data_IF_038172230992
#
_entry.id   IF_038172230992
#
_cell.length_a   1.000
_cell.length_b   1.000
_cell.length_c   1.000
_cell.angle_alpha   90.00
_cell.angle_beta   90.00
_cell.angle_gamma   90.00
#
_symmetry.space_group_name_H-M   'P 1'
#
loop_
_entity.id
_entity.type
_entity.pdbx_description
1 polymer ?
#
# COMPACT_ATOMS: atom_id res chain seq x y z
N UNK A 1 9.85 -25.71 24.69
CA UNK A 1 9.48 -24.01 24.13
C UNK A 1 8.68 -23.30 25.12
N UNK A 2 8.99 -22.22 25.21
CA UNK A 2 7.83 -21.61 26.49
C UNK A 2 7.09 -20.74 25.76
N UNK A 3 5.90 -20.87 25.97
CA UNK A 3 4.79 -19.94 25.30
C UNK A 3 4.82 -18.46 25.76
N UNK A 4 5.20 -17.78 25.10
CA UNK A 4 5.73 -16.14 25.20
C UNK A 4 3.99 -16.12 25.39
N UNK A 5 3.67 -15.54 26.43
CA UNK A 5 1.80 -14.72 26.28
C UNK A 5 2.30 -13.18 25.93
N UNK A 6 1.80 -12.78 25.28
CA UNK A 6 1.82 -11.32 25.33
C UNK A 6 0.58 -10.65 26.15
N UNK A 7 1.36 -10.09 26.87
CA UNK A 7 0.13 -9.18 27.82
C UNK A 7 -0.14 -8.71 27.04
N UNK A 8 -1.00 -8.36 26.60
CA UNK A 8 -2.18 -7.64 26.19
C UNK A 8 -2.31 -6.25 27.37
N UNK A 9 -1.90 -4.62 27.21
CA UNK A 9 -2.40 -3.88 28.48
C UNK A 9 -3.97 -4.06 28.91
N UNK A 10 -4.04 -4.21 30.19
CA UNK A 10 -5.40 -4.36 31.15
C UNK A 10 -6.16 -3.25 30.96
N UNK A 11 -5.67 -2.19 30.67
CA UNK A 11 -6.61 -0.77 31.65
C UNK A 11 -7.12 -0.28 30.21
N UNK A 12 -8.56 -0.82 30.20
CA UNK A 12 -9.69 0.11 30.36
C UNK A 12 -10.26 1.44 29.23
N UNK A 13 -9.59 1.09 27.95
CA UNK A 13 -9.56 2.38 26.59
C UNK A 13 -8.94 2.06 25.63
N UNK A 14 -8.43 0.47 25.43
CA UNK A 14 -8.18 0.25 24.00
C UNK A 14 -9.30 -0.46 23.50
N UNK A 15 -9.96 0.10 22.47
CA UNK A 15 -10.33 -0.31 21.48
C UNK A 15 -9.71 -0.85 20.38
N UNK A 16 -9.69 -2.36 20.48
CA UNK A 16 -8.87 -3.57 19.55
C UNK A 16 -7.76 -3.78 19.65
N UNK A 17 -7.38 -5.06 19.64
CA UNK A 17 -5.81 -5.69 19.84
C UNK A 17 -5.01 -5.31 18.29
N UNK A 18 -5.17 -3.96 17.83
CA UNK A 18 -4.07 -3.63 16.97
C UNK A 18 -2.83 -3.27 17.66
N UNK A 19 -2.06 -4.72 16.65
CA UNK A 19 -0.56 -4.91 16.81
C UNK A 19 -0.34 -4.17 15.38
N UNK A 20 -0.28 -2.43 16.11
CA UNK A 20 0.90 -1.50 14.72
C UNK A 20 2.73 -1.54 14.89
N UNK A 21 2.93 -2.19 15.65
CA UNK A 21 4.49 -2.87 15.58
C UNK A 21 4.93 -2.72 14.33
N UNK A 22 3.97 -3.93 13.41
CA UNK A 22 4.45 -4.60 12.04
C UNK A 22 4.59 -3.12 11.04
N UNK A 23 3.85 -2.29 11.29
CA UNK A 23 3.75 -1.08 9.95
C UNK A 23 4.97 -0.02 10.59
N UNK A 24 4.86 -0.08 11.90
CA UNK A 24 6.38 0.66 12.01
C UNK A 24 7.83 0.30 11.81
N UNK A 25 7.90 -1.08 11.54
CA UNK A 25 8.67 -1.63 11.44
C UNK A 25 9.39 -1.58 9.92
N UNK A 26 7.93 -1.73 9.08
CA UNK A 26 8.19 -1.65 7.55
C UNK A 26 8.71 -0.09 7.41
N UNK A 27 8.13 1.20 8.07
CA UNK A 27 8.35 2.29 8.04
C UNK A 27 10.26 2.63 8.34
N UNK A 28 10.70 2.06 9.19
CA UNK A 28 11.86 1.55 9.99
C UNK A 28 12.56 1.30 8.91
N UNK A 29 12.41 0.16 8.41
CA UNK A 29 12.61 -0.63 7.06
C UNK A 29 13.37 0.15 6.04
N UNK A 30 12.12 0.85 5.58
CA UNK A 30 11.74 1.56 4.36
C UNK A 30 13.20 2.63 4.64
N UNK A 31 13.40 3.27 5.34
CA UNK A 31 14.14 4.35 6.01
C UNK A 31 15.52 3.96 6.09
N UNK A 32 15.48 2.92 6.65
CA UNK A 32 17.11 2.26 6.68
C UNK A 32 17.72 1.64 5.18
N UNK A 33 16.53 1.10 4.51
CA UNK A 33 17.17 0.79 3.51
C UNK A 33 17.54 2.23 2.52
N UNK A 34 16.76 3.78 2.46
CA UNK A 34 17.09 4.42 1.96
C UNK A 34 18.83 5.43 2.55
N UNK A 35 19.20 4.60 3.63
CA UNK A 35 20.34 5.08 4.07
C UNK A 35 21.53 3.94 3.64
N UNK A 36 21.39 2.99 3.08
CA UNK A 36 22.33 2.63 2.77
C UNK A 36 23.13 2.68 1.51
N UNK A 37 24.14 2.57 1.65
CA UNK A 37 25.36 3.16 0.84
C UNK A 37 25.61 1.32 -0.06
N UNK A 38 25.15 1.39 -1.03
CA UNK A 38 25.45 0.52 -2.00
C UNK A 38 26.90 0.70 -2.66
N UNK A 39 27.00 -0.72 -2.97
CA UNK A 39 28.72 -1.07 -3.02
C UNK A 39 28.91 -0.89 -4.63
N UNK A 40 27.56 -1.16 -5.88
CA UNK A 40 27.11 -1.32 -6.76
C UNK A 40 25.61 -0.81 -7.29
N UNK A 41 25.90 -0.87 -8.78
CA UNK A 41 24.55 -0.33 -9.09
C UNK A 41 23.48 -1.68 -9.24
N UNK A 42 23.74 -3.10 -8.81
CA UNK A 42 22.70 -4.05 -8.80
C UNK A 42 22.40 -4.13 -7.37
N UNK A 43 23.31 -3.74 -6.63
CA UNK A 43 22.89 -3.82 -4.88
C UNK A 43 21.70 -2.44 -4.72
N UNK A 44 22.38 -1.36 -5.47
CA UNK A 44 21.35 0.19 -5.58
C UNK A 44 19.77 -0.83 -5.54
N UNK A 45 19.92 -1.46 -7.08
CA UNK A 45 18.32 -2.01 -7.76
C UNK A 45 17.99 -2.66 -6.84
N UNK A 46 18.35 -3.92 -6.44
CA UNK A 46 17.82 -4.49 -4.95
C UNK A 46 17.00 -3.70 -3.93
N UNK A 47 17.82 -2.79 -3.67
CA UNK A 47 17.36 -1.80 -2.12
C UNK A 47 16.38 -1.14 -3.26
N UNK A 48 16.08 -0.51 -4.42
CA UNK A 48 14.73 -0.41 -4.87
C UNK A 48 13.75 -0.89 -4.92
N UNK A 49 14.07 -1.94 -5.46
CA UNK A 49 13.24 -3.02 -5.48
C UNK A 49 12.49 -3.59 -4.42
N UNK A 50 13.12 -3.47 -2.79
CA UNK A 50 12.79 -3.68 -1.20
C UNK A 50 11.81 -2.73 -1.22
N UNK A 51 12.13 -1.09 -1.29
CA UNK A 51 11.61 -0.37 -1.17
C UNK A 51 9.75 -0.21 -1.60
N UNK A 52 10.22 -0.63 -2.90
CA UNK A 52 8.70 -0.82 -3.83
C UNK A 52 8.29 -1.61 -3.18
N UNK A 53 8.31 -2.85 -2.93
CA UNK A 53 7.83 -3.90 -2.15
C UNK A 53 7.34 -3.64 -1.18
N UNK A 54 7.93 -3.36 -0.14
CA UNK A 54 7.77 -2.50 1.22
C UNK A 54 6.43 -1.78 1.15
N UNK A 55 6.38 -0.74 0.66
CA UNK A 55 5.14 0.65 -0.19
C UNK A 55 4.16 -0.41 -0.16
N UNK A 56 4.22 -1.36 -1.13
CA UNK A 56 2.97 -2.10 -1.14
C UNK A 56 2.36 -3.25 -0.09
N UNK A 57 3.38 -3.54 0.60
CA UNK A 57 2.98 -4.30 1.78
C UNK A 57 2.60 -3.90 2.74
N UNK A 58 3.08 -2.20 3.17
CA UNK A 58 2.67 -0.87 3.77
C UNK A 58 1.25 -0.53 3.27
N UNK A 59 0.34 -0.30 2.29
CA UNK A 59 -0.65 -0.15 2.05
C UNK A 59 -1.92 -1.39 2.21
N UNK A 60 -1.27 -1.98 1.62
CA UNK A 60 -2.15 -3.70 1.97
C UNK A 60 -2.28 -4.18 3.32
N UNK A 61 -1.32 -3.97 4.25
CA UNK A 61 -1.48 -4.52 5.48
C UNK A 61 -2.00 -3.41 6.49
N UNK A 62 -1.96 -2.01 6.04
CA UNK A 62 -2.71 -1.16 6.77
C UNK A 62 -4.04 -0.92 6.22
N UNK A 63 -4.15 -0.97 5.05
CA UNK A 63 -5.79 -1.20 4.47
C UNK A 63 -6.89 -2.23 5.00
N UNK A 64 -6.08 -3.09 4.85
CA UNK A 64 -6.67 -4.50 5.81
C UNK A 64 -6.75 -4.63 7.49
N UNK A 65 -6.00 -3.71 8.04
CA UNK A 65 -6.08 -3.76 9.29
C UNK A 65 -7.47 -2.47 9.63
N UNK A 66 -7.43 -1.71 8.74
CA UNK A 66 -8.44 -0.27 8.96
C UNK A 66 -9.65 -1.21 8.94
N UNK A 67 -9.87 -1.67 7.75
CA UNK A 67 -11.26 -2.54 7.58
C UNK A 67 -11.37 -3.48 8.25
N UNK A 68 -10.59 -4.82 9.36
CA UNK A 68 -10.52 -5.44 10.19
C UNK A 68 -11.23 -4.86 11.54
N UNK A 69 -10.84 -3.57 11.87
CA UNK A 69 -11.18 -3.34 13.06
C UNK A 69 -12.46 -2.56 12.91
N UNK A 70 -13.24 -1.87 11.94
CA UNK A 70 -14.49 -2.06 11.72
C UNK A 70 -15.06 -3.21 12.06
N UNK A 71 -14.53 -4.22 11.53
CA UNK A 71 -15.71 -5.53 11.56
C UNK A 71 -15.16 -6.34 12.85
N UNK A 72 -13.95 -5.41 13.59
CA UNK A 72 -14.08 -6.43 14.94
C UNK A 72 -15.18 -5.55 15.64
N UNK A 73 -15.16 -4.36 15.30
CA UNK A 73 -15.96 -3.57 16.16
C UNK A 73 -17.58 -3.62 16.82
N UNK A 74 -18.08 -3.94 14.77
CA UNK A 74 -19.27 -4.46 14.85
C UNK A 74 -19.63 -5.90 15.56
N UNK A 75 -18.66 -6.83 16.13
CA UNK A 75 -18.71 -8.13 16.91
C UNK A 75 -19.50 -7.67 18.12
N UNK A 76 -18.62 -6.39 18.70
CA UNK A 76 -19.16 -5.69 20.30
C UNK A 76 -20.42 -5.64 20.20
N UNK A 77 -21.06 -5.29 18.68
CA UNK A 77 -22.58 -4.21 18.90
C UNK A 77 -23.46 -5.88 19.06
N UNK A 78 -23.21 -6.58 18.43
CA UNK A 78 -23.52 -8.12 18.01
C UNK A 78 -23.66 -8.95 19.36
N UNK A 79 -23.03 -8.16 20.89
CA UNK A 79 -23.04 -8.87 22.11
C UNK A 79 -24.32 -8.27 22.42
N UNK A 80 -24.96 -7.04 21.97
CA UNK A 80 -26.28 -6.70 22.60
C UNK A 80 -27.38 -7.69 21.67
N UNK A 81 -27.52 -8.03 20.59
CA UNK A 81 -28.91 -8.46 20.02
C UNK A 81 -28.98 -10.16 20.72
N UNK A 82 -30.27 -9.98 20.67
CA UNK A 82 -30.86 -11.45 20.28
C UNK A 82 -30.31 -12.80 20.66
N UNK A 83 -30.04 -13.63 21.42
CA UNK A 83 -29.16 -14.99 20.89
C UNK A 83 -29.10 -15.37 19.94
N UNK A 84 -30.87 -15.77 19.11
CA UNK A 84 -30.78 -15.93 17.66
C UNK A 84 -30.13 -15.34 16.44
N UNK A 85 -29.95 -13.62 16.94
CA UNK A 85 -29.72 -13.49 16.07
C UNK A 85 -27.92 -12.99 15.92
N UNK A 86 -27.89 -12.82 17.44
CA UNK A 86 -26.44 -13.48 17.68
C UNK A 86 -25.81 -14.05 16.94
N UNK A 87 -26.00 -15.22 17.05
CA UNK A 87 -25.54 -16.48 15.89
C UNK A 87 -24.71 -16.08 14.42
N UNK A 88 -26.24 -15.69 13.90
CA UNK A 88 -26.69 -15.17 12.74
C UNK A 88 -25.32 -14.07 12.24
N UNK A 89 -25.34 -13.05 12.83
CA UNK A 89 -24.74 -12.22 12.51
C UNK A 89 -23.27 -12.23 12.91
N UNK A 90 -22.74 -12.97 13.96
CA UNK A 90 -21.13 -13.58 14.14
C UNK A 90 -21.15 -14.21 12.82
N UNK A 91 -21.44 -15.28 12.22
CA UNK A 91 -21.60 -16.09 11.21
C UNK A 91 -20.94 -15.05 10.11
N UNK A 92 -21.66 -14.23 9.55
CA UNK A 92 -22.20 -13.33 8.79
C UNK A 92 -20.57 -12.13 8.80
N UNK A 93 -20.42 -11.59 9.88
CA UNK A 93 -19.02 -10.79 10.35
C UNK A 93 -17.56 -12.05 10.22
N UNK A 94 -17.47 -13.28 10.92
CA UNK A 94 -16.71 -14.32 10.52
C UNK A 94 -16.35 -14.58 8.95
N UNK A 95 -17.37 -14.25 7.93
CA UNK A 95 -17.14 -15.08 6.68
C UNK A 95 -16.27 -13.34 6.13
N UNK A 96 -16.81 -12.37 6.80
CA UNK A 96 -16.88 -11.00 5.93
C UNK A 96 -14.84 -10.52 6.03
N UNK A 97 -14.32 -10.96 8.00
CA UNK A 97 -13.13 -11.32 8.03
C UNK A 97 -12.58 -11.85 7.18
N UNK A 98 -12.60 -13.19 7.21
CA UNK A 98 -12.22 -14.12 6.48
C UNK A 98 -11.78 -13.68 5.26
N UNK A 99 -12.84 -13.16 4.29
CA UNK A 99 -12.86 -12.59 2.97
C UNK A 99 -11.58 -11.47 2.89
N UNK A 100 -11.95 -10.48 3.95
CA UNK A 100 -10.66 -9.30 3.91
C UNK A 100 -8.99 -9.71 3.99
N UNK A 101 -9.03 -10.55 4.78
CA UNK A 101 -7.63 -11.47 5.01
C UNK A 101 -7.14 -11.82 4.39
N UNK A 102 -8.19 -12.52 2.97
CA UNK A 102 -7.98 -13.44 2.00
C UNK A 102 -7.86 -12.37 0.45
N UNK A 103 -7.79 -11.26 0.86
CA UNK A 103 -7.85 -10.09 -0.26
C UNK A 103 -6.47 -9.25 -0.45
N UNK A 104 -6.80 -9.32 -1.87
CA UNK A 104 -5.73 -8.64 -2.17
C UNK A 104 -5.65 -7.06 -2.75
N UNK A 105 -4.58 -6.07 -3.18
CA UNK A 105 -5.52 -5.15 -3.08
C UNK A 105 -6.61 -4.22 -4.43
N UNK A 106 -6.64 -5.39 -5.27
CA UNK A 106 -7.43 -5.41 -6.26
C UNK A 106 -9.22 -4.69 -5.84
N UNK A 107 -9.31 -6.09 -4.68
CA UNK A 107 -10.27 -6.57 -3.96
C UNK A 107 -10.72 -5.51 -2.58
N UNK A 108 -9.81 -4.31 -2.83
CA UNK A 108 -9.75 -3.40 -1.63
C UNK A 108 -11.43 -2.43 -1.59
N UNK A 109 -11.26 -2.15 -2.89
CA UNK A 109 -12.01 -1.10 -3.15
C UNK A 109 -13.70 -1.91 -2.84
N UNK A 110 -14.13 -2.77 -3.37
CA UNK A 110 -15.11 -3.61 -2.60
C UNK A 110 -15.58 -4.08 -1.57
N UNK A 111 -13.94 -4.61 -0.62
CA UNK A 111 -14.10 -5.03 0.37
C UNK A 111 -14.77 -3.38 1.32
N UNK A 112 -14.07 -2.45 1.22
CA UNK A 112 -14.49 -1.12 1.49
C UNK A 112 -15.70 -0.82 1.39
N UNK A 113 -16.41 -0.91 0.39
CA UNK A 113 -17.95 -0.67 0.06
C UNK A 113 -18.82 -1.46 0.74
N UNK A 114 -18.33 -2.68 1.01
CA UNK A 114 -18.61 -3.94 1.79
C UNK A 114 -19.18 -3.33 3.31
N UNK A 115 -18.01 -2.54 3.84
CA UNK A 115 -17.72 -2.56 5.06
C UNK A 115 -18.06 -0.99 5.24
N UNK A 116 -18.46 -0.12 4.69
CA UNK A 116 -18.42 1.24 4.80
C UNK A 116 -19.67 1.74 4.41
N UNK A 117 -20.33 1.18 3.48
CA UNK A 117 -20.82 1.34 2.45
C UNK A 117 -20.33 3.14 1.29
N UNK A 118 -19.44 2.87 1.50
CA UNK A 118 -19.14 3.45 0.22
C UNK A 118 -18.03 3.43 -0.41
N UNK A 119 -18.13 4.19 -2.22
CA UNK A 119 -16.95 4.34 -2.67
C UNK A 119 -15.43 5.12 -2.66
N UNK A 120 -14.54 3.77 -2.40
CA UNK A 120 -13.44 4.19 -1.71
C UNK A 120 -12.94 5.20 -2.72
N UNK A 121 -12.45 4.42 -3.97
CA UNK A 121 -11.77 4.76 -4.72
C UNK A 121 -12.23 6.95 -5.63
N UNK A 122 -13.72 6.63 -5.30
CA UNK A 122 -14.17 8.05 -5.41
C UNK A 122 -13.79 9.16 -4.26
N UNK A 123 -13.56 8.25 -2.84
CA UNK A 123 -13.73 9.24 -2.05
C UNK A 123 -11.96 9.52 -2.06
N UNK A 124 -11.13 8.84 -2.12
CA UNK A 124 -9.46 8.90 -2.59
C UNK A 124 -9.33 10.04 -3.71
N UNK A 125 -10.01 10.00 -4.83
CA UNK A 125 -10.26 11.26 -6.21
C UNK A 125 -10.27 12.36 -5.67
N UNK A 126 -11.28 12.77 -4.71
CA UNK A 126 -12.05 13.73 -4.27
C UNK A 126 -10.54 14.28 -3.46
N UNK A 127 -10.01 13.80 -3.08
CA UNK A 127 -8.85 14.31 -2.33
C UNK A 127 -7.54 14.43 -3.18
N UNK A 128 -7.37 13.65 -3.76
CA UNK A 128 -5.78 13.41 -4.77
C UNK A 128 -6.40 12.76 -5.97
N UNK A 129 -7.10 13.17 -7.69
CA UNK A 129 -7.58 12.85 -8.58
C UNK A 129 -6.59 11.37 -9.18
N UNK A 130 -5.37 11.75 -8.81
CA UNK A 130 -4.17 11.23 -9.64
C UNK A 130 -3.74 9.85 -8.91
N UNK A 131 -3.88 9.82 -7.08
CA UNK A 131 -3.08 8.66 -6.26
C UNK A 131 -4.05 7.26 -6.57
N UNK A 132 -4.98 7.22 -7.00
CA UNK A 132 -5.60 6.08 -7.00
C UNK A 132 -4.80 5.26 -8.73
N UNK A 133 -4.73 6.16 -9.62
CA UNK A 133 -3.57 6.07 -10.30
C UNK A 133 -2.25 5.51 -10.13
N UNK A 134 -1.60 6.30 -9.76
CA UNK A 134 -0.34 5.98 -8.51
C UNK A 134 -0.62 4.93 -8.60
N UNK A 135 -1.18 4.74 -7.07
CA UNK A 135 -0.96 3.45 -6.35
C UNK A 135 -1.41 2.01 -7.08
N UNK A 136 -2.25 2.10 -8.13
CA UNK A 136 -2.71 1.12 -9.24
C UNK A 136 -1.02 0.75 -10.37
N UNK A 137 -0.25 1.50 -10.19
CA UNK A 137 0.47 1.62 -11.32
C UNK A 137 2.08 1.04 -9.99
N UNK A 138 1.80 1.07 -8.93
CA UNK A 138 2.90 0.95 -8.01
C UNK A 138 2.54 -1.13 -7.66
N UNK A 139 1.83 -1.00 -7.92
CA UNK A 139 1.02 -2.37 -7.73
C UNK A 139 1.12 -3.14 -8.77
N UNK A 140 1.04 -2.22 -10.10
CA UNK A 140 1.72 -3.25 -11.32
C UNK A 140 2.89 -3.33 -11.15
N UNK A 141 4.06 -2.20 -11.12
CA UNK A 141 5.49 -2.52 -10.80
C UNK A 141 5.94 -3.41 -9.71
N UNK A 142 4.93 -3.97 -8.66
CA UNK A 142 5.36 -4.49 -7.79
C UNK A 142 5.00 -6.13 -8.20
N UNK A 143 4.20 -6.45 -9.03
CA UNK A 143 3.88 -7.82 -9.74
C UNK A 143 4.94 -7.47 -11.01
N UNK A 144 5.79 -7.11 -11.91
CA UNK A 144 6.86 -6.96 -12.63
C UNK A 144 7.53 -7.61 -11.86
N UNK A 145 8.15 -7.06 -10.77
CA UNK A 145 9.23 -7.50 -9.86
C UNK A 145 8.92 -8.81 -9.52
N UNK A 146 7.77 -9.09 -8.89
CA UNK A 146 7.94 -10.74 -8.11
C UNK A 146 7.71 -11.57 -9.40
N UNK A 147 7.35 -11.45 -10.72
CA UNK A 147 7.50 -12.34 -11.90
C UNK A 147 9.03 -12.43 -12.66
N UNK A 148 10.38 -11.43 -11.64
CA UNK A 148 11.48 -11.75 -12.21
C UNK A 148 11.61 -11.17 -13.12
N UNK A 149 10.94 -10.07 -13.69
CA UNK A 149 10.79 -9.37 -15.04
C UNK A 149 11.76 -7.91 -15.06
N UNK A 150 12.82 -8.21 -15.95
CA UNK A 150 13.87 -7.29 -16.03
C UNK A 150 13.24 -5.88 -16.32
N UNK A 151 12.81 -4.54 -15.82
CA UNK A 151 11.96 -3.45 -15.93
C UNK A 151 13.27 -2.73 -16.48
N UNK A 152 13.52 -2.89 -17.73
CA UNK A 152 14.53 -2.31 -18.92
C UNK A 152 13.50 -1.83 -20.05
N UNK A 153 13.71 -0.60 -20.05
CA UNK A 153 13.29 -0.07 -21.56
C UNK A 153 15.15 -0.21 -22.70
N UNK A 154 14.81 -0.98 -23.64
CA UNK A 154 15.52 -0.53 -24.73
C UNK A 154 15.64 0.84 -25.47
N UNK A 155 16.12 1.87 -25.96
CA UNK A 155 16.12 2.63 -27.22
C UNK A 155 17.30 2.23 -27.97
N UNK A 156 16.49 1.62 -29.34
CA UNK A 156 17.18 2.06 -30.47
C UNK A 156 16.87 3.06 -31.77
N UNK A 157 18.59 3.48 -31.60
CA UNK A 157 18.51 4.78 -32.94
C UNK A 157 17.54 4.28 -34.23
N UNK A 158 16.78 5.39 -34.67
CA UNK A 158 16.30 5.53 -35.50
C UNK A 158 17.27 6.16 -36.85
N UNK A 159 17.26 5.60 -38.01
CA UNK A 159 18.42 6.50 -38.92
C UNK A 159 18.48 7.88 -38.96
N UNK A 160 17.52 8.59 -38.35
CA UNK A 160 17.57 10.24 -38.24
C UNK A 160 17.86 10.85 -36.96
N UNK A 161 18.68 11.51 -37.33
CA UNK A 161 19.78 12.00 -35.97
C UNK A 161 18.46 12.94 -34.75
N UNK A 162 18.85 12.10 -33.71
CA UNK A 162 17.79 12.55 -32.52
C UNK A 162 16.13 11.82 -32.31
N UNK A 163 15.97 10.73 -33.50
CA UNK A 163 14.94 10.23 -33.16
C UNK A 163 15.26 8.66 -32.42
N UNK A 164 14.77 8.43 -31.70
CA UNK A 164 14.75 6.91 -30.66
C UNK A 164 13.64 6.20 -30.99
N UNK A 165 13.70 4.57 -31.34
CA UNK A 165 12.62 3.67 -31.35
C UNK A 165 13.15 2.97 -29.72
N UNK A 166 11.70 2.90 -29.15
CA UNK A 166 11.65 2.88 -27.89
C UNK A 166 10.30 1.25 -27.70
N UNK A 167 11.60 0.30 -27.46
CA UNK A 167 11.17 -1.28 -27.36
C UNK A 167 10.67 -1.10 -25.52
N UNK A 168 9.39 -1.01 -25.68
CA UNK A 168 8.69 -1.38 -24.26
C UNK A 168 8.11 -2.67 -24.50
N UNK A 169 8.41 -3.69 -23.54
CA UNK A 169 7.43 -5.00 -23.93
C UNK A 169 5.58 -4.50 -23.41
N UNK A 170 5.00 -4.93 -24.58
CA UNK A 170 3.90 -4.39 -24.39
C UNK A 170 2.99 -4.51 -23.02
N UNK A 171 3.27 -5.33 -21.95
CA UNK A 171 2.67 -5.70 -20.82
C UNK A 171 2.99 -4.59 -19.94
N UNK A 172 4.22 -3.85 -20.15
CA UNK A 172 4.63 -2.66 -19.26
C UNK A 172 4.71 -1.22 -20.39
N UNK A 173 4.01 -1.15 -20.85
CA UNK A 173 3.99 -0.14 -21.57
C UNK A 173 2.61 0.96 -21.03
N UNK A 174 1.78 0.63 -20.13
CA UNK A 174 1.38 1.04 -19.14
C UNK A 174 2.25 1.91 -18.21
N UNK A 175 2.99 1.50 -17.72
CA UNK A 175 3.67 1.30 -16.38
C UNK A 175 4.68 2.60 -16.86
N UNK A 176 5.11 2.19 -18.00
CA UNK A 176 6.41 3.69 -18.55
C UNK A 176 5.70 4.43 -19.17
N UNK A 177 4.38 4.73 -19.76
CA UNK A 177 3.69 5.83 -20.04
C UNK A 177 3.44 6.43 -18.59
N UNK A 178 3.36 5.99 -17.48
CA UNK A 178 3.17 6.33 -15.92
C UNK A 178 4.51 7.46 -15.88
N UNK A 179 5.03 6.75 -16.02
CA UNK A 179 6.41 7.23 -15.49
C UNK A 179 7.03 8.65 -15.72
N UNK A 180 7.03 8.23 -17.70
CA UNK A 180 7.44 9.26 -18.24
C UNK A 180 6.44 10.74 -18.04
N UNK A 181 4.85 10.62 -18.10
CA UNK A 181 3.79 11.50 -17.79
C UNK A 181 4.53 12.22 -16.85
N UNK A 182 4.86 11.39 -15.18
CA UNK A 182 5.03 11.74 -14.45
C UNK A 182 6.58 12.64 -14.08
N UNK A 183 7.36 12.62 -15.36
CA UNK A 183 8.52 12.72 -15.69
C UNK A 183 9.69 12.09 -14.21
N UNK A 184 9.26 11.16 -14.00
CA UNK A 184 10.29 10.24 -12.99
C UNK A 184 11.57 9.72 -13.77
N UNK A 185 11.22 9.48 -15.27
CA UNK A 185 12.13 8.70 -16.00
C UNK A 185 12.41 9.42 -17.19
N UNK A 186 13.91 9.98 -17.86
CA UNK A 186 14.05 10.45 -18.80
C UNK A 186 14.88 9.92 -19.90
N UNK A 187 14.29 9.98 -21.35
CA UNK A 187 15.29 9.65 -21.83
C UNK A 187 16.25 10.09 -22.70
N UNK A 188 17.48 9.96 -21.63
CA UNK A 188 18.66 10.00 -21.27
C UNK A 188 19.78 10.11 -22.85
N UNK A 189 19.89 8.47 -23.47
CA UNK A 189 20.43 8.46 -24.33
C UNK A 189 20.68 7.26 -24.69
N UNK A 190 20.53 6.95 -26.25
CA UNK A 190 21.34 5.45 -26.74
C UNK A 190 21.48 4.82 -25.07
N UNK A 191 20.46 3.34 -25.30
CA UNK A 191 20.76 2.54 -24.11
C UNK A 191 19.81 1.64 -23.08
N UNK A 192 19.78 1.51 -22.44
CA UNK A 192 18.82 0.69 -21.48
C UNK A 192 18.50 2.04 -20.59
N UNK A 193 16.98 2.16 -20.00
CA UNK A 193 16.11 3.01 -19.26
C UNK A 193 16.06 1.97 -17.94
N UNK A 194 16.66 2.12 -16.88
CA UNK A 194 15.54 1.43 -15.66
C UNK A 194 14.72 2.04 -14.81
N UNK A 195 13.50 1.62 -14.97
CA UNK A 195 12.22 2.06 -14.66
C UNK A 195 12.32 1.91 -13.31
N UNK A 196 12.76 1.28 -12.53
CA UNK A 196 12.72 1.47 -10.96
C UNK A 196 14.15 2.24 -10.56
N UNK A 197 14.29 3.86 -10.20
CA UNK A 197 15.72 4.67 -9.91
C UNK A 197 14.74 5.24 -8.85
N UNK A 198 15.58 6.18 -8.24
CA UNK A 198 15.84 6.89 -7.31
C UNK A 198 14.43 7.75 -7.02
N UNK A 199 14.56 8.67 -8.12
CA UNK A 199 13.20 9.30 -8.55
C UNK A 199 11.77 8.69 -8.38
N UNK A 200 12.11 7.00 -9.05
CA UNK A 200 10.57 6.59 -9.05
C UNK A 200 10.08 6.24 -7.56
N UNK A 201 11.61 5.71 -6.46
CA UNK A 201 11.09 5.39 -5.30
C UNK A 201 10.63 6.44 -4.14
N UNK A 202 11.74 7.88 -4.55
CA UNK A 202 10.88 8.57 -3.69
C UNK A 202 9.34 8.81 -3.99
N UNK A 203 8.76 9.36 -5.10
CA UNK A 203 7.50 9.47 -5.51
C UNK A 203 6.69 8.13 -4.84
N UNK A 204 6.79 7.48 -5.38
CA UNK A 204 5.74 5.76 -4.59
C UNK A 204 6.41 5.79 -2.88
N UNK A 205 7.19 6.36 -2.16
CA UNK A 205 7.26 6.44 -1.02
C UNK A 205 5.70 7.95 -0.27
N UNK A 206 6.45 8.73 -1.21
CA UNK A 206 5.51 9.68 -0.75
C UNK A 206 3.84 9.63 -1.21
N UNK A 207 3.39 9.03 -2.60
CA UNK A 207 2.07 8.55 -3.02
C UNK A 207 1.63 7.65 -2.19
N UNK A 208 2.34 6.53 -1.17
CA UNK A 208 1.55 5.45 -0.69
C UNK A 208 1.58 6.19 0.80
N UNK A 209 2.47 6.89 1.31
CA UNK A 209 2.17 7.68 2.67
C UNK A 209 0.69 8.44 2.68
N UNK A 210 0.87 9.71 0.93
CA UNK A 210 -0.40 10.47 0.63
C UNK A 210 -1.97 8.96 0.70
N UNK A 211 -1.81 7.92 0.27
CA UNK A 211 -2.90 6.89 0.34
C UNK A 211 -3.63 6.61 1.26
N UNK A 212 -2.42 6.45 2.26
CA UNK A 212 -2.72 5.95 3.66
C UNK A 212 -3.60 6.79 4.35
N UNK A 213 -3.36 8.06 4.36
CA UNK A 213 -3.78 9.70 4.54
C UNK A 213 -5.36 9.37 4.52
N UNK A 214 -5.38 9.09 2.96
CA UNK A 214 -6.44 9.42 1.91
C UNK A 214 -7.69 8.48 2.85
N UNK A 215 -7.56 7.22 2.72
CA UNK A 215 -8.17 6.11 3.56
C UNK A 215 -8.52 6.26 4.46
N UNK A 216 -7.82 6.72 5.29
CA UNK A 216 -7.93 6.93 6.84
C UNK A 216 -9.16 8.04 6.64
N UNK A 217 -8.72 9.01 5.96
CA UNK A 217 -9.69 10.01 5.92
C UNK A 217 -11.23 9.93 5.65
N UNK A 218 -10.93 8.87 4.76
CA UNK A 218 -12.46 8.53 3.99
C UNK A 218 -13.53 7.73 4.92
N UNK A 219 -12.81 6.90 6.26
CA UNK A 219 -13.73 6.49 6.86
C UNK A 219 -14.89 8.07 7.36
N UNK A 220 -16.22 6.80 7.00
CA UNK A 220 -17.35 7.78 7.32
C UNK A 220 -17.44 7.81 8.88
N UNK A 221 -17.30 7.17 9.55
CA UNK A 221 -17.08 7.37 11.01
C UNK A 221 -16.13 8.20 12.00
N UNK A 222 -16.84 9.22 12.72
CA UNK A 222 -15.23 10.10 13.00
C UNK A 222 -14.65 9.19 14.56
N UNK A 223 -15.37 8.60 15.16
CA UNK A 223 -14.54 7.48 16.29
C UNK A 223 -13.63 6.79 15.97
N UNK A 224 -13.80 6.28 14.55
CA UNK A 224 -12.87 4.77 14.01
C UNK A 224 -11.91 6.16 13.04
N UNK A 225 -12.33 6.70 12.27
CA UNK A 225 -11.26 7.77 11.81
C UNK A 225 -10.04 8.64 12.75
N UNK A 226 -10.55 8.74 13.96
CA UNK A 226 -9.82 9.57 14.59
C UNK A 226 -8.93 8.44 15.47
N UNK A 227 -9.13 7.09 15.93
CA UNK A 227 -8.54 6.08 16.33
C UNK A 227 -7.52 5.84 15.22
N UNK A 228 -7.81 5.72 14.01
CA UNK A 228 -6.97 5.41 12.78
C UNK A 228 -5.91 6.50 12.46
N UNK A 229 -6.31 7.70 12.71
CA UNK A 229 -5.48 9.17 12.54
C UNK A 229 -4.45 8.92 13.91
N UNK A 230 -4.93 8.62 14.63
CA UNK A 230 -4.05 9.04 15.89
C UNK A 230 -2.78 8.21 16.19
N UNK A 231 -2.89 6.47 15.54
CA UNK A 231 -1.94 5.67 15.66
C UNK A 231 -1.21 5.85 14.34
N UNK A 232 -1.55 6.42 13.20
CA UNK A 232 -1.02 6.74 11.91
C UNK A 232 -0.13 7.82 11.98
N UNK A 233 -0.12 8.81 13.33
CA UNK A 233 0.53 10.12 13.68
C UNK A 233 1.61 9.53 14.32
N UNK A 234 0.94 8.67 15.39
CA UNK A 234 2.45 8.18 16.43
C UNK A 234 2.99 7.32 15.00
N UNK A 235 2.89 6.49 14.31
CA UNK A 235 3.56 5.31 13.75
C UNK A 235 4.65 6.37 12.69
N UNK A 236 4.40 7.23 12.42
CA UNK A 236 4.74 8.97 11.66
C UNK A 236 6.02 9.66 12.38
N UNK A 237 5.47 9.93 13.66
CA UNK A 237 6.29 10.83 14.29
C UNK A 237 7.27 9.50 14.74
N UNK A 238 7.41 8.29 15.39
CA UNK A 238 8.13 7.26 15.51
C UNK A 238 9.01 7.02 14.31
N UNK A 239 8.64 7.63 13.57
CA UNK A 239 9.81 7.43 12.30
C UNK A 239 10.38 8.34 11.16
N UNK A 240 10.07 9.26 11.57
CA UNK A 240 10.22 10.49 10.61
C UNK A 240 11.53 11.25 11.88
#
# INVERSE_FOLDING_TARGET
>A
MRKTELNFFENGNCLAGYDYYPFYEIFKSIRFLIGIKAKNEKELRGIYYTIIIQCTTLIEGMSGQIINSSIEHRFYEVENFSEKDKEFYKRILQNLEKTVNNSFFRELEKNWEVVYDQDLKKAVNEKDSELWKSITTLFQIRNAISHGHLLTVEYHPTGNNNDFDIKVLDKYKGIYSFLTEKKLIEADRLGMVHLVNKKVVEFFIEEATKFINAIILSIPNNRDKSLAMNKYQFIREQTL
#
